data_IF_128128916825
#
_entry.id   IF_128128916825
#
_cell.length_a   1.000
_cell.length_b   1.000
_cell.length_c   1.000
_cell.angle_alpha   90.00
_cell.angle_beta   90.00
_cell.angle_gamma   90.00
#
_symmetry.space_group_name_H-M   'P 1'
#
loop_
_entity.id
_entity.type
_entity.pdbx_description
1 polymer ?
#
# COMPACT_ATOMS: atom_id res chain seq x y z
N UNK A 1 10.29 -15.85 34.06
CA UNK A 1 8.99 -15.67 33.67
C UNK A 1 7.86 -17.32 34.58
N UNK A 2 8.91 -18.24 33.70
CA UNK A 2 8.52 -19.72 34.28
C UNK A 2 8.40 -20.04 36.09
N UNK A 3 8.85 -19.27 36.16
CA UNK A 3 9.44 -19.49 38.00
C UNK A 3 8.10 -19.22 38.39
N UNK A 4 7.21 -17.96 37.79
CA UNK A 4 6.11 -17.30 38.31
C UNK A 4 4.45 -17.95 38.24
N UNK A 5 4.72 -18.74 36.93
CA UNK A 5 3.44 -19.39 36.49
C UNK A 5 3.67 -20.90 37.49
N UNK A 6 4.85 -21.44 37.42
CA UNK A 6 4.77 -22.73 38.42
C UNK A 6 4.37 -22.25 39.74
N UNK A 7 4.89 -21.03 40.27
CA UNK A 7 4.20 -20.48 41.78
C UNK A 7 2.40 -20.91 41.94
N UNK A 8 1.90 -19.43 40.88
CA UNK A 8 1.02 -19.49 40.48
C UNK A 8 -0.26 -21.04 40.17
N UNK A 9 0.39 -21.91 39.48
CA UNK A 9 -0.24 -23.01 39.58
C UNK A 9 -0.26 -23.92 41.07
N UNK A 10 1.19 -24.07 41.54
CA UNK A 10 1.34 -24.70 42.77
C UNK A 10 -0.12 -24.32 43.87
N UNK A 11 -0.31 -22.69 44.00
CA UNK A 11 -1.27 -22.13 44.71
C UNK A 11 -2.72 -22.47 43.99
N UNK A 12 -3.22 -22.93 43.47
CA UNK A 12 -4.24 -23.32 42.62
C UNK A 12 -4.34 -24.68 42.75
N UNK A 13 -3.36 -25.67 43.10
CA UNK A 13 -3.52 -27.22 43.31
C UNK A 13 -3.79 -27.22 44.49
N UNK A 14 -3.25 -26.41 45.43
CA UNK A 14 -3.47 -26.38 46.62
C UNK A 14 -4.74 -25.85 47.09
N UNK A 15 -5.06 -24.75 46.94
CA UNK A 15 -6.75 -24.40 46.90
C UNK A 15 -7.83 -25.60 46.33
N UNK A 16 -7.71 -26.29 45.46
CA UNK A 16 -8.64 -27.18 44.76
C UNK A 16 -8.25 -28.61 45.47
N UNK A 17 -7.38 -28.95 46.02
CA UNK A 17 -6.76 -30.34 46.59
C UNK A 17 -6.81 -30.94 45.70
N UNK A 18 -6.08 -30.65 44.70
CA UNK A 18 -5.18 -31.37 43.57
C UNK A 18 -3.98 -32.16 43.92
N UNK A 19 -3.96 -33.37 43.68
CA UNK A 19 -2.26 -34.13 43.76
C UNK A 19 -1.82 -33.76 42.42
N UNK A 20 -0.87 -32.75 42.71
CA UNK A 20 0.38 -32.27 41.80
C UNK A 20 1.85 -32.42 41.99
N UNK A 21 2.03 -33.13 40.77
CA UNK A 21 3.70 -33.34 41.10
C UNK A 21 4.73 -32.03 40.93
N UNK A 22 5.63 -31.22 41.06
CA UNK A 22 6.33 -30.44 40.58
C UNK A 22 6.96 -30.42 39.40
N UNK A 23 7.77 -31.72 38.78
CA UNK A 23 7.97 -31.75 37.06
C UNK A 23 6.54 -31.66 36.33
N UNK A 24 5.42 -31.81 36.56
CA UNK A 24 4.42 -31.93 35.88
C UNK A 24 4.09 -30.52 35.97
N UNK A 25 4.37 -29.42 36.86
CA UNK A 25 3.81 -28.48 36.54
C UNK A 25 5.09 -27.34 35.87
N UNK A 26 6.11 -27.93 35.71
CA UNK A 26 7.11 -27.47 35.22
C UNK A 26 7.26 -27.63 33.62
N UNK A 27 6.80 -28.75 33.41
CA UNK A 27 6.17 -29.14 31.68
C UNK A 27 5.28 -28.28 31.41
N UNK A 28 4.05 -28.24 32.06
CA UNK A 28 3.31 -27.30 31.60
C UNK A 28 3.61 -25.50 31.43
N UNK A 29 4.38 -25.23 32.59
CA UNK A 29 5.04 -23.81 32.36
C UNK A 29 5.84 -23.60 31.44
N UNK A 30 6.23 -24.47 31.20
CA UNK A 30 7.79 -24.69 30.27
C UNK A 30 6.93 -24.50 28.51
N UNK A 31 6.01 -25.28 28.49
CA UNK A 31 4.89 -25.09 27.25
C UNK A 31 4.17 -24.00 26.86
N UNK A 32 3.87 -23.27 28.01
CA UNK A 32 3.00 -22.48 28.05
C UNK A 32 3.69 -21.29 27.82
N UNK A 33 5.35 -20.65 27.78
CA UNK A 33 5.63 -19.78 27.78
C UNK A 33 5.46 -18.68 28.34
N UNK A 34 4.71 -18.35 29.47
CA UNK A 34 4.61 -17.03 30.09
C UNK A 34 2.82 -16.98 30.21
N UNK A 35 1.95 -17.64 29.01
CA UNK A 35 0.94 -17.60 29.02
C UNK A 35 0.06 -18.28 30.39
N UNK A 36 -0.52 -17.51 31.50
CA UNK A 36 -1.03 -17.95 32.57
C UNK A 36 -2.67 -18.69 32.01
N UNK A 37 -3.44 -18.37 31.64
CA UNK A 37 -4.83 -18.47 31.16
C UNK A 37 -4.62 -19.90 30.47
N UNK A 38 -3.60 -20.19 29.50
CA UNK A 38 -3.28 -21.39 28.53
C UNK A 38 -2.48 -22.36 29.65
N UNK A 39 -2.02 -22.22 30.59
CA UNK A 39 -1.11 -22.91 31.56
C UNK A 39 -2.59 -23.31 32.53
N UNK A 40 -3.01 -22.46 33.31
CA UNK A 40 -4.46 -22.65 33.98
C UNK A 40 -5.45 -23.82 33.51
N UNK A 41 -5.25 -23.93 32.05
CA UNK A 41 -6.84 -24.63 31.36
C UNK A 41 -5.97 -25.80 31.27
N UNK A 42 -4.62 -25.55 30.94
CA UNK A 42 -3.79 -27.23 30.98
C UNK A 42 -3.68 -28.30 31.96
N UNK A 43 -3.58 -27.07 33.41
CA UNK A 43 -3.40 -27.98 33.94
C UNK A 43 -5.31 -28.83 34.84
N UNK A 44 -6.43 -27.33 34.57
CA UNK A 44 -7.62 -27.98 34.81
C UNK A 44 -7.51 -29.21 33.78
N UNK A 45 -7.70 -29.66 32.83
CA UNK A 45 -7.64 -30.57 31.29
C UNK A 45 -7.20 -31.11 31.95
N UNK A 46 -6.04 -31.62 32.46
CA UNK A 46 -5.34 -33.08 33.62
C UNK A 46 -6.03 -33.44 34.46
N UNK A 47 -6.30 -32.54 35.40
CA UNK A 47 -7.10 -32.58 36.47
C UNK A 47 -8.54 -33.05 36.36
N UNK A 48 -8.96 -32.28 35.48
CA UNK A 48 -10.36 -33.00 35.03
C UNK A 48 -10.30 -34.00 35.08
N UNK A 49 -10.23 -34.50 34.07
CA UNK A 49 -9.63 -35.86 33.46
C UNK A 49 -9.55 -37.36 34.08
N UNK A 50 -7.92 -36.65 35.14
CA UNK A 50 -7.67 -38.28 36.06
C UNK A 50 -7.48 -38.19 37.33
N UNK A 51 -8.00 -36.97 37.87
CA UNK A 51 -7.76 -36.43 39.21
C UNK A 51 -6.58 -36.42 39.83
N UNK A 52 -5.47 -36.57 38.82
CA UNK A 52 -4.09 -36.29 39.48
C UNK A 52 -3.30 -35.57 38.33
N UNK A 53 -2.14 -35.04 38.46
CA UNK A 53 -1.40 -34.17 37.07
C UNK A 53 0.09 -34.74 38.32
N UNK A 54 0.58 -35.30 36.67
CA UNK A 54 1.69 -36.43 36.93
C UNK A 54 2.27 -35.75 35.55
N UNK A 55 3.73 -35.98 35.79
CA UNK A 55 4.49 -35.51 34.54
C UNK A 55 4.45 -36.64 33.53
N UNK A 56 4.40 -37.66 33.17
CA UNK A 56 4.01 -38.54 32.30
C UNK A 56 2.14 -37.93 31.23
N UNK A 57 1.54 -37.49 32.34
CA UNK A 57 0.30 -37.13 31.44
C UNK A 57 0.39 -35.70 31.15
N UNK A 58 1.13 -34.62 31.76
CA UNK A 58 1.90 -33.40 31.54
C UNK A 58 2.15 -33.60 30.42
N UNK A 59 3.22 -34.59 30.05
CA UNK A 59 4.32 -34.72 29.15
C UNK A 59 3.49 -35.25 27.66
N UNK A 60 2.34 -36.15 27.80
CA UNK A 60 1.49 -37.02 26.96
C UNK A 60 0.30 -35.88 26.32
N UNK A 61 -0.23 -35.09 26.86
CA UNK A 61 -1.40 -34.26 27.07
C UNK A 61 -1.55 -32.46 26.86
N UNK A 62 -0.35 -32.52 27.34
CA UNK A 62 0.23 -30.55 26.83
C UNK A 62 0.58 -30.42 25.37
N UNK A 63 0.04 -30.51 24.62
CA UNK A 63 0.87 -30.41 23.22
C UNK A 63 1.29 -28.73 23.07
N UNK A 64 2.46 -28.55 23.04
CA UNK A 64 2.85 -27.24 22.75
C UNK A 64 1.94 -26.60 21.52
N UNK A 65 1.33 -25.59 22.05
CA UNK A 65 0.43 -24.44 21.04
C UNK A 65 1.50 -23.76 19.92
N UNK A 66 0.53 -23.66 19.00
CA UNK A 66 1.11 -23.27 17.49
C UNK A 66 1.22 -21.17 18.10
N UNK A 67 2.43 -20.96 17.94
CA UNK A 67 2.25 -19.37 18.43
C UNK A 67 2.93 -18.88 17.40
N UNK A 68 2.23 -17.65 17.13
CA UNK A 68 2.28 -16.21 16.04
C UNK A 68 3.54 -16.03 16.47
N UNK A 69 4.31 -16.32 15.15
CA UNK A 69 6.03 -16.04 15.24
C UNK A 69 5.86 -14.52 14.90
N UNK A 70 7.21 -13.69 15.49
CA UNK A 70 6.99 -12.16 15.15
C UNK A 70 7.72 -12.21 14.07
N UNK A 71 7.78 -11.08 13.11
CA UNK A 71 8.47 -11.24 11.87
C UNK A 71 9.87 -11.47 11.38
N UNK A 72 10.09 -11.46 12.91
CA UNK A 72 12.00 -11.73 12.70
C UNK A 72 12.08 -13.24 12.86
N UNK A 73 11.39 -13.87 13.51
CA UNK A 73 11.32 -15.48 13.82
C UNK A 73 10.57 -15.75 12.72
N UNK A 74 9.88 -15.22 12.08
CA UNK A 74 9.02 -16.46 11.27
C UNK A 74 10.31 -15.95 9.77
N UNK A 75 11.18 -14.89 9.62
CA UNK A 75 12.14 -14.77 8.24
C UNK A 75 12.91 -16.13 8.47
N UNK A 76 13.48 -15.85 10.00
CA UNK A 76 14.88 -16.79 10.64
C UNK A 76 14.59 -18.25 10.48
N UNK A 77 13.04 -18.65 10.49
CA UNK A 77 12.53 -20.06 10.60
C UNK A 77 12.40 -19.95 8.91
N UNK A 78 12.00 -19.72 8.23
CA UNK A 78 12.01 -19.77 6.47
C UNK A 78 13.24 -19.71 6.20
N UNK A 79 14.35 -18.77 6.33
CA UNK A 79 15.58 -19.29 5.66
C UNK A 79 16.19 -20.26 6.30
N UNK A 80 15.50 -20.74 7.33
CA UNK A 80 17.15 -21.82 8.12
C UNK A 80 16.18 -23.12 7.49
N UNK A 81 14.81 -22.94 7.04
CA UNK A 81 14.33 -24.18 6.65
C UNK A 81 15.43 -25.25 5.61
N UNK A 82 15.39 -26.55 5.96
CA UNK A 82 15.12 -27.18 5.01
C UNK A 82 14.33 -28.48 4.06
N UNK A 83 13.22 -28.28 4.22
CA UNK A 83 12.08 -28.97 3.94
C UNK A 83 11.11 -27.84 3.81
N UNK A 84 10.44 -28.39 2.99
CA UNK A 84 8.89 -27.78 2.41
C UNK A 84 8.30 -27.37 3.48
N UNK A 85 8.01 -28.65 4.31
CA UNK A 85 6.83 -28.44 5.14
C UNK A 85 7.12 -27.41 6.45
N UNK A 86 8.81 -27.27 6.61
CA UNK A 86 9.02 -26.23 7.27
C UNK A 86 9.28 -25.02 6.90
N UNK A 87 9.37 -24.35 5.68
CA UNK A 87 9.30 -22.82 5.32
C UNK A 87 7.66 -22.26 5.19
N UNK A 88 7.13 -23.53 4.65
CA UNK A 88 5.36 -23.68 5.08
C UNK A 88 4.92 -23.16 6.04
N UNK A 89 5.15 -23.91 6.90
CA UNK A 89 5.01 -23.86 8.64
C UNK A 89 5.40 -22.74 8.93
N UNK A 90 6.23 -22.18 8.90
CA UNK A 90 6.83 -20.93 9.11
C UNK A 90 5.99 -19.47 9.15
N UNK A 91 5.66 -20.00 7.63
CA UNK A 91 4.44 -18.42 6.89
C UNK A 91 3.48 -18.68 7.58
N UNK A 92 3.09 -19.59 7.88
CA UNK A 92 1.72 -20.14 8.51
C UNK A 92 1.10 -19.75 9.73
N UNK A 93 2.37 -19.57 10.56
CA UNK A 93 2.60 -19.13 11.48
C UNK A 93 2.67 -17.40 12.27
N UNK A 94 3.18 -16.83 10.64
CA UNK A 94 3.55 -15.48 11.06
C UNK A 94 2.16 -14.61 11.22
N UNK A 95 2.34 -13.50 12.58
CA UNK A 95 2.21 -12.81 12.86
C UNK A 95 1.39 -11.58 11.69
N UNK A 96 1.92 -12.08 10.32
CA UNK A 96 2.14 -10.55 9.17
C UNK A 96 0.84 -10.79 8.74
N UNK A 97 0.09 -9.92 8.31
CA UNK A 97 -0.97 -9.94 6.95
C UNK A 97 -0.02 -10.61 6.29
N UNK A 98 -0.48 -11.01 4.96
CA UNK A 98 -0.16 -11.67 4.04
C UNK A 98 0.82 -10.94 3.07
N UNK A 99 0.39 -9.61 2.66
CA UNK A 99 1.18 -8.26 1.65
C UNK A 99 1.72 -8.09 2.29
N UNK A 100 2.05 -8.11 3.73
CA UNK A 100 3.25 -7.54 4.68
C UNK A 100 4.22 -8.14 4.54
N UNK A 101 3.88 -9.71 5.04
CA UNK A 101 4.65 -10.97 4.87
C UNK A 101 5.43 -10.87 3.28
N UNK A 102 4.59 -10.71 2.38
CA UNK A 102 5.41 -10.69 1.08
C UNK A 102 6.41 -9.65 1.24
N UNK A 103 6.10 -8.45 1.45
CA UNK A 103 7.22 -7.33 1.53
C UNK A 103 8.52 -7.58 2.25
N UNK A 104 8.03 -8.53 3.59
CA UNK A 104 9.70 -8.59 4.65
C UNK A 104 9.82 -9.58 4.06
N UNK A 105 9.50 -10.88 2.94
CA UNK A 105 10.65 -11.27 2.70
C UNK A 105 11.17 -10.30 1.52
N UNK A 106 10.70 -10.25 0.67
CA UNK A 106 11.70 -9.12 -0.74
C UNK A 106 12.13 -8.70 0.05
N UNK A 107 12.38 -7.41 0.90
CA UNK A 107 13.23 -6.37 1.54
C UNK A 107 14.96 -7.41 1.62
N UNK A 108 14.34 -9.13 2.35
CA UNK A 108 14.89 -9.65 3.33
C UNK A 108 16.28 -10.62 2.29
N UNK A 109 15.50 -11.32 1.11
CA UNK A 109 16.28 -11.97 0.13
C UNK A 109 17.76 -11.45 -0.13
N UNK A 110 18.01 -10.34 -0.25
CA UNK A 110 19.35 -10.07 -0.86
C UNK A 110 20.26 -9.88 0.61
N UNK A 111 19.56 -9.40 1.65
CA UNK A 111 20.72 -9.51 2.77
C UNK A 111 21.51 -11.18 3.27
N UNK A 112 20.08 -12.20 3.06
CA UNK A 112 20.25 -13.64 3.47
C UNK A 112 21.05 -14.38 2.87
N UNK A 113 20.72 -14.18 1.27
CA UNK A 113 20.91 -14.65 0.11
C UNK A 113 22.18 -13.98 -0.61
N UNK A 114 23.73 -14.50 -0.73
CA UNK A 114 24.87 -13.89 -1.48
C UNK A 114 25.23 -14.41 -2.58
N UNK A 115 24.95 -15.31 -3.46
CA UNK A 115 24.73 -15.64 -4.39
C UNK A 115 23.64 -15.39 -5.39
N UNK A 116 24.43 -14.42 -7.00
CA UNK A 116 23.02 -13.67 -7.40
C UNK A 116 22.26 -14.48 -7.73
N UNK A 117 22.57 -15.84 -8.47
CA UNK A 117 21.71 -16.77 -8.92
C UNK A 117 20.65 -17.31 -8.02
N UNK A 118 21.01 -17.55 -6.77
CA UNK A 118 19.96 -17.96 -5.45
C UNK A 118 19.22 -16.80 -5.19
N UNK A 119 19.64 -15.28 -5.31
CA UNK A 119 19.13 -14.57 -5.01
C UNK A 119 17.92 -14.51 -6.33
N UNK A 120 18.47 -14.19 -7.89
CA UNK A 120 17.44 -14.71 -8.93
C UNK A 120 16.38 -15.35 -8.96
N UNK A 121 16.60 -17.12 -8.36
CA UNK A 121 15.68 -18.28 -8.31
C UNK A 121 14.76 -17.48 -7.10
N UNK A 122 14.63 -17.12 -6.12
CA UNK A 122 14.22 -16.27 -4.71
C UNK A 122 12.79 -15.53 -5.19
N UNK A 123 13.54 -14.42 -6.32
CA UNK A 123 12.27 -13.36 -6.47
C UNK A 123 11.77 -14.19 -7.21
N UNK A 124 12.20 -15.17 -8.22
CA UNK A 124 10.94 -15.65 -9.22
C UNK A 124 9.91 -16.31 -8.79
N UNK A 125 10.42 -17.34 -7.46
CA UNK A 125 9.50 -17.60 -6.66
C UNK A 125 8.78 -16.31 -6.09
N UNK A 126 9.18 -15.77 -5.28
CA UNK A 126 8.36 -14.61 -4.63
C UNK A 126 7.69 -13.52 -5.74
N UNK A 127 8.02 -13.55 -7.22
CA UNK A 127 7.28 -12.91 -7.85
C UNK A 127 5.81 -13.88 -8.43
N UNK A 128 6.20 -14.95 -8.96
CA UNK A 128 4.99 -16.18 -8.84
C UNK A 128 4.08 -16.01 -7.63
N UNK A 129 4.69 -15.79 -6.63
CA UNK A 129 3.58 -15.61 -5.01
C UNK A 129 2.61 -14.51 -5.13
N UNK A 130 3.11 -13.45 -5.37
CA UNK A 130 2.81 -12.21 -5.99
C UNK A 130 1.54 -11.98 -7.00
N UNK A 131 1.84 -12.95 -7.87
CA UNK A 131 0.97 -13.26 -9.19
C UNK A 131 -0.60 -13.72 -8.59
N UNK A 132 -0.37 -15.06 -7.57
CA UNK A 132 -1.29 -15.52 -6.96
C UNK A 132 -2.04 -14.48 -6.03
N UNK A 133 -1.29 -14.00 -5.47
CA UNK A 133 -1.72 -12.68 -4.66
C UNK A 133 -2.63 -11.56 -5.17
N UNK A 134 -2.16 -11.71 -6.26
CA UNK A 134 -2.96 -10.51 -7.33
C UNK A 134 -4.02 -10.99 -7.41
N UNK A 135 -4.47 -12.39 -8.17
CA UNK A 135 -5.42 -13.35 -8.44
C UNK A 135 -6.30 -13.15 -7.87
N UNK A 136 -6.05 -13.68 -6.16
CA UNK A 136 -6.92 -13.70 -4.57
C UNK A 136 -7.74 -12.38 -5.07
N UNK A 137 -6.69 -11.03 -4.97
CA UNK A 137 -7.93 -9.62 -4.66
C UNK A 137 -8.79 -9.40 -5.74
N UNK A 138 -8.49 -9.86 -7.22
CA UNK A 138 -9.44 -9.63 -8.13
C UNK A 138 -10.61 -10.66 -8.22
N UNK A 139 -10.33 -11.84 -7.85
CA UNK A 139 -11.40 -12.93 -7.69
C UNK A 139 -12.38 -13.48 -6.42
N UNK A 140 -11.57 -12.94 -4.95
CA UNK A 140 -11.88 -13.39 -4.24
C UNK A 140 -11.81 -14.36 -3.60
N UNK A 141 -11.47 -15.34 -4.39
CA UNK A 141 -10.90 -16.94 -3.83
C UNK A 141 -9.67 -17.22 -3.23
N UNK A 142 -9.83 -17.28 -1.84
CA UNK A 142 -8.81 -17.36 -0.99
C UNK A 142 -8.45 -19.06 -1.15
N UNK A 143 -8.73 -19.42 -1.92
CA UNK A 143 -8.13 -21.00 -1.76
C UNK A 143 -6.73 -20.98 -2.44
N UNK A 144 -6.58 -19.98 -2.92
CA UNK A 144 -5.25 -20.09 -3.90
C UNK A 144 -3.90 -19.36 -2.78
N UNK A 145 -4.55 -18.91 -1.75
CA UNK A 145 -3.24 -18.40 -0.61
C UNK A 145 -2.47 -19.65 -0.26
N UNK A 146 -2.92 -20.82 -0.29
CA UNK A 146 -1.71 -22.46 -0.36
C UNK A 146 -1.18 -22.06 -1.35
N UNK A 147 -1.16 -21.80 -2.72
CA UNK A 147 0.30 -21.81 -3.56
C UNK A 147 0.87 -20.35 -2.84
N UNK A 148 0.78 -19.20 -2.77
CA UNK A 148 0.88 -18.22 -2.62
C UNK A 148 2.26 -18.65 -1.50
N UNK A 149 1.85 -19.57 -0.39
CA UNK A 149 2.69 -20.15 1.01
C UNK A 149 3.76 -21.04 0.07
N UNK A 150 3.40 -21.77 -0.18
CA UNK A 150 4.09 -22.84 -1.56
C UNK A 150 5.19 -22.17 -2.19
N UNK A 151 4.90 -21.19 -2.84
CA UNK A 151 5.96 -20.11 -3.60
C UNK A 151 6.54 -19.38 -2.59
N UNK A 152 5.82 -18.43 -2.11
CA UNK A 152 6.33 -17.79 -0.93
C UNK A 152 7.52 -18.16 0.19
N UNK A 153 7.18 -19.43 0.45
CA UNK A 153 8.15 -20.30 1.76
C UNK A 153 9.09 -20.96 1.16
N UNK A 154 8.31 -22.32 0.87
CA UNK A 154 9.56 -23.37 0.19
C UNK A 154 10.18 -23.16 -1.00
N UNK A 155 9.65 -21.93 -2.12
CA UNK A 155 10.00 -21.57 -3.05
C UNK A 155 11.43 -20.73 -3.10
N UNK A 156 11.53 -19.98 -1.68
CA UNK A 156 12.12 -18.89 -1.54
C UNK A 156 13.23 -19.51 -0.77
N UNK A 157 12.99 -20.68 0.39
CA UNK A 157 13.83 -21.07 1.30
C UNK A 157 14.60 -21.61 0.58
N UNK A 158 13.91 -22.69 -0.65
CA UNK A 158 14.99 -23.61 -0.97
C UNK A 158 15.71 -23.25 -2.57
N UNK A 159 15.65 -22.21 -2.83
CA UNK A 159 16.12 -21.52 -3.94
C UNK A 159 17.33 -21.54 -3.93
N UNK A 160 18.08 -21.42 -2.38
CA UNK A 160 19.37 -21.76 -2.28
C UNK A 160 20.26 -22.68 -2.50
N UNK A 161 21.06 -22.61 -3.24
CA UNK A 161 22.18 -23.66 -3.67
C UNK A 161 23.34 -23.60 -3.31
N UNK A 162 23.94 -22.02 -3.71
CA UNK A 162 25.28 -22.23 -2.62
C UNK A 162 25.48 -21.20 -1.59
N UNK A 163 24.70 -20.58 -1.58
CA UNK A 163 24.38 -19.67 -0.51
C UNK A 163 24.01 -20.06 0.61
N UNK A 164 25.25 -19.74 2.00
CA UNK A 164 25.26 -20.74 3.21
C UNK A 164 24.30 -19.99 4.16
N UNK A 165 23.50 -20.22 5.28
CA UNK A 165 22.83 -19.62 6.27
C UNK A 165 23.86 -18.71 7.21
N UNK A 166 23.88 -17.48 7.30
CA UNK A 166 24.53 -16.63 8.33
C UNK A 166 23.38 -16.01 9.05
N UNK A 167 23.94 -15.53 10.24
CA UNK A 167 22.91 -14.52 10.62
C UNK A 167 22.79 -13.25 9.87
N UNK A 168 21.87 -12.22 9.77
CA UNK A 168 21.64 -11.38 9.46
C UNK A 168 20.88 -10.15 10.52
N UNK A 169 20.92 -8.93 10.48
CA UNK A 169 20.04 -8.33 10.80
C UNK A 169 19.11 -8.02 9.84
N UNK A 170 17.56 -8.60 10.12
CA UNK A 170 16.38 -8.19 8.78
C UNK A 170 15.93 -7.23 9.38
N UNK A 171 15.44 -6.43 8.15
CA UNK A 171 15.04 -5.45 7.89
C UNK A 171 13.42 -5.19 7.72
N UNK A 172 13.09 -4.15 8.32
CA UNK A 172 11.35 -3.59 7.91
C UNK A 172 11.33 -3.38 6.32
N UNK A 173 10.16 -3.56 5.43
CA UNK A 173 9.96 -2.86 4.39
C UNK A 173 10.51 -1.95 3.88
N UNK A 174 11.57 -1.32 3.26
CA UNK A 174 11.77 0.19 3.03
C UNK A 174 10.40 0.59 1.92
N UNK A 175 9.59 -0.30 1.28
CA UNK A 175 8.76 -0.21 -0.03
C UNK A 175 7.44 0.59 1.59
N UNK A 176 6.94 0.09 2.44
CA UNK A 176 5.84 0.71 3.82
C UNK A 176 6.46 1.93 3.84
N UNK A 177 7.63 2.22 4.13
CA UNK A 177 8.19 2.92 4.96
C UNK A 177 8.26 4.42 4.15
N UNK A 178 8.60 4.30 2.70
CA UNK A 178 8.53 5.28 1.63
C UNK A 178 7.12 5.91 1.14
N UNK A 179 6.45 4.64 1.07
CA UNK A 179 4.73 4.58 0.97
C UNK A 179 4.43 5.69 2.08
N UNK A 180 4.75 5.68 3.28
CA UNK A 180 4.11 6.14 4.15
C UNK A 180 4.77 7.74 3.93
N UNK A 181 5.89 7.90 3.95
CA UNK A 181 6.78 8.82 3.89
C UNK A 181 6.02 10.42 2.47
N UNK A 182 5.61 9.43 1.35
CA UNK A 182 5.21 9.49 0.16
C UNK A 182 3.92 10.00 0.41
N UNK A 183 3.07 9.72 1.06
CA UNK A 183 2.01 9.92 1.00
C UNK A 183 1.51 11.35 0.91
N UNK A 184 1.54 12.26 1.62
CA UNK A 184 0.87 13.46 1.46
C UNK A 184 1.27 14.37 0.35
N UNK A 185 3.05 13.95 -0.16
CA UNK A 185 3.10 14.07 -1.55
C UNK A 185 2.42 13.82 -2.60
N UNK A 186 1.78 12.38 -2.88
CA UNK A 186 1.50 11.96 -3.49
C UNK A 186 0.05 12.43 -3.41
N UNK A 187 -0.59 13.09 -2.52
CA UNK A 187 -2.08 13.09 -2.60
C UNK A 187 -2.73 14.33 -3.03
N UNK A 188 -1.63 15.09 -2.24
CA UNK A 188 -1.82 16.71 -3.57
C UNK A 188 -0.84 16.73 -4.49
N UNK A 189 -0.34 15.87 -5.24
CA UNK A 189 -0.23 15.61 -6.86
C UNK A 189 -1.16 15.42 -7.35
N UNK A 190 -2.10 14.49 -6.67
CA UNK A 190 -3.01 13.46 -6.91
C UNK A 190 -4.55 14.55 -6.82
N UNK A 191 -4.62 15.23 -5.75
CA UNK A 191 -5.54 16.25 -6.44
C UNK A 191 -5.47 17.67 -7.02
N UNK A 192 -4.16 17.97 -7.38
CA UNK A 192 -3.30 18.97 -8.27
C UNK A 192 -4.05 18.07 -9.87
N UNK A 193 -3.66 17.19 -10.18
CA UNK A 193 -3.59 16.37 -11.68
C UNK A 193 -5.05 15.96 -11.45
N UNK A 194 -5.98 15.77 -10.60
CA UNK A 194 -7.58 16.19 -10.72
C UNK A 194 -8.09 17.13 -11.18
N UNK A 195 -7.64 18.48 -10.55
CA UNK A 195 -7.98 19.91 -10.79
C UNK A 195 -7.51 19.84 -11.99
N UNK A 196 -6.49 20.12 -12.87
CA UNK A 196 -5.97 19.96 -14.04
C UNK A 196 -6.49 19.38 -14.98
N UNK A 197 -6.70 18.13 -14.93
CA UNK A 197 -7.63 17.35 -15.83
C UNK A 197 -8.80 17.79 -16.19
N UNK A 198 -9.57 18.23 -15.34
CA UNK A 198 -11.24 18.49 -15.16
C UNK A 198 -10.70 19.53 -16.40
N UNK A 199 -9.97 20.91 -16.12
CA UNK A 199 -9.96 22.06 -16.98
C UNK A 199 -9.39 21.79 -18.49
N UNK A 200 -8.41 20.95 -18.43
CA UNK A 200 -7.64 20.58 -19.68
C UNK A 200 -7.78 19.92 -20.53
N UNK A 201 -9.05 19.00 -20.13
CA UNK A 201 -9.88 17.66 -20.92
C UNK A 201 -9.17 17.14 -21.10
N UNK A 202 -7.77 17.01 -20.24
CA UNK A 202 -7.16 15.59 -20.36
C UNK A 202 -6.97 14.51 -19.13
N UNK A 203 -6.42 13.51 -19.52
CA UNK A 203 -6.26 12.40 -18.48
C UNK A 203 -5.56 12.44 -17.44
N UNK A 204 -5.64 12.09 -16.23
CA UNK A 204 -4.73 12.38 -14.65
C UNK A 204 -3.48 12.15 -14.97
N UNK A 205 -3.24 11.02 -15.45
CA UNK A 205 -2.04 10.38 -16.04
C UNK A 205 -0.83 11.29 -17.09
N UNK A 206 -1.53 11.68 -18.06
CA UNK A 206 -1.27 13.24 -19.32
C UNK A 206 -0.69 14.28 -18.29
N UNK A 207 -1.62 14.36 -16.96
CA UNK A 207 -1.51 15.97 -16.22
C UNK A 207 -0.14 15.55 -15.37
N UNK A 208 0.10 14.59 -14.64
CA UNK A 208 0.68 14.00 -14.02
C UNK A 208 2.91 13.82 -14.66
N UNK A 209 2.56 13.26 -15.66
CA UNK A 209 3.92 13.08 -16.97
C UNK A 209 3.85 14.57 -17.39
N UNK A 210 3.28 14.69 -18.14
CA UNK A 210 4.10 15.82 -18.97
C UNK A 210 3.34 17.36 -18.92
N UNK A 211 2.50 17.59 -17.92
CA UNK A 211 2.34 19.01 -17.14
C UNK A 211 2.78 19.57 -15.93
N UNK A 212 2.42 18.45 -15.13
CA UNK A 212 3.30 19.10 -14.22
C UNK A 212 5.06 19.28 -13.62
N UNK A 213 5.78 18.53 -14.32
CA UNK A 213 7.42 18.73 -14.52
C UNK A 213 7.28 20.76 -14.98
N UNK A 214 6.98 20.93 -16.13
CA UNK A 214 6.89 22.16 -16.77
C UNK A 214 6.72 22.83 -15.93
N UNK A 215 5.21 23.11 -15.49
CA UNK A 215 5.05 23.46 -13.95
C UNK A 215 5.73 24.22 -12.62
N UNK A 216 5.89 23.22 -12.82
CA UNK A 216 7.40 22.86 -11.27
C UNK A 216 8.54 23.74 -11.55
N UNK A 217 8.98 23.85 -13.21
CA UNK A 217 9.86 24.39 -13.97
C UNK A 217 9.67 26.61 -13.80
N UNK A 218 8.05 26.70 -14.19
CA UNK A 218 7.44 27.52 -14.36
C UNK A 218 7.59 28.90 -13.08
N UNK A 219 7.13 27.52 -12.15
CA UNK A 219 6.77 28.14 -10.67
C UNK A 219 8.20 28.96 -10.27
N UNK A 220 9.41 28.04 -10.27
CA UNK A 220 10.49 27.98 -9.91
C UNK A 220 11.31 29.53 -10.27
N UNK A 221 11.25 29.57 -11.17
CA UNK A 221 12.10 30.29 -12.33
C UNK A 221 11.12 31.70 -12.72
N UNK A 222 9.27 31.80 -12.61
CA UNK A 222 8.76 33.03 -13.19
C UNK A 222 8.03 33.17 -12.00
N UNK A 223 8.39 33.90 -11.16
CA UNK A 223 6.99 33.72 -9.76
C UNK A 223 5.80 34.41 -10.08
N UNK A 224 6.21 35.54 -10.94
CA UNK A 224 5.36 36.53 -11.84
C UNK A 224 3.92 35.75 -12.34
N UNK A 225 4.27 35.08 -13.14
CA UNK A 225 3.81 34.19 -14.36
C UNK A 225 2.87 32.98 -13.89
N UNK A 226 3.86 32.50 -12.31
CA UNK A 226 3.20 31.44 -11.82
C UNK A 226 1.74 31.93 -11.26
N UNK A 227 2.10 33.32 -10.61
CA UNK A 227 1.10 33.60 -9.78
C UNK A 227 -0.28 33.79 -11.00
N UNK A 228 -0.13 34.09 -11.76
CA UNK A 228 -1.21 34.62 -13.39
C UNK A 228 -1.56 33.04 -13.52
N UNK A 229 -0.71 32.16 -13.79
CA UNK A 229 -1.11 30.60 -13.53
C UNK A 229 -2.12 29.99 -12.53
N UNK A 230 -1.74 30.32 -11.77
CA UNK A 230 -2.41 30.21 -9.76
C UNK A 230 -4.01 30.83 -9.94
N UNK A 231 -3.66 31.76 -10.22
CA UNK A 231 -5.12 32.37 -10.13
C UNK A 231 -5.84 31.52 -11.39
N UNK A 232 -5.75 31.74 -12.48
CA UNK A 232 -6.68 31.12 -13.85
C UNK A 232 -6.71 29.42 -13.13
N UNK A 233 -6.01 29.03 -13.18
CA UNK A 233 -6.54 27.89 -12.92
C UNK A 233 -7.32 27.47 -11.30
N UNK A 234 -7.04 28.41 -10.64
CA UNK A 234 -7.62 28.89 -9.03
C UNK A 234 -6.99 27.61 -8.43
N UNK A 235 -5.54 27.60 -7.86
CA UNK A 235 -4.56 26.42 -7.29
C UNK A 235 -5.01 26.67 -5.98
N UNK A 236 -4.78 25.70 -5.24
CA UNK A 236 -4.65 25.65 -3.52
C UNK A 236 -3.18 26.03 -3.27
N UNK A 237 -3.26 26.71 -2.21
CA UNK A 237 -2.16 26.91 -1.46
C UNK A 237 -1.62 25.99 -1.18
N UNK A 238 -1.82 24.87 -0.93
CA UNK A 238 -0.98 23.59 -0.78
C UNK A 238 -0.46 23.25 -2.28
N UNK A 239 -1.44 23.28 -3.44
CA UNK A 239 -0.76 22.58 -4.61
C UNK A 239 0.54 24.11 -5.02
N UNK A 240 0.60 25.15 -4.82
CA UNK A 240 1.28 26.20 -4.95
C UNK A 240 2.80 25.86 -4.50
N UNK A 241 2.31 25.64 -2.66
CA UNK A 241 3.59 25.17 -2.36
C UNK A 241 4.51 23.93 -2.95
N UNK A 242 3.55 23.02 -3.38
CA UNK A 242 4.21 21.63 -4.01
C UNK A 242 5.18 21.77 -5.13
N UNK A 243 4.56 22.86 -5.93
CA UNK A 243 4.94 23.26 -7.39
C UNK A 243 6.12 24.31 -7.44
N UNK A 244 6.34 24.94 -6.47
CA UNK A 244 6.74 26.24 -6.19
C UNK A 244 8.67 25.72 -4.90
N UNK A 245 8.07 25.01 -4.66
CA UNK A 245 9.20 24.25 -3.25
C UNK A 245 10.14 25.84 -2.35
N UNK A 246 10.76 26.11 -2.91
CA UNK A 246 11.82 27.31 -2.50
C UNK A 246 11.14 28.33 -2.13
N UNK A 247 10.76 28.94 -3.95
CA UNK A 247 10.00 30.39 -4.28
C UNK A 247 8.71 30.53 -3.77
N UNK A 248 7.78 29.27 -3.17
CA UNK A 248 6.60 29.08 -2.31
C UNK A 248 5.93 30.53 -2.35
N UNK A 249 7.02 31.44 -0.97
CA UNK A 249 6.42 32.64 -0.13
C UNK A 249 6.45 33.67 -1.87
N UNK A 250 7.36 33.73 -2.64
CA UNK A 250 7.27 34.90 -3.86
C UNK A 250 6.15 35.00 -4.50
N UNK A 251 5.97 33.57 -4.84
CA UNK A 251 4.74 33.14 -5.71
C UNK A 251 3.28 33.56 -4.67
N UNK A 252 3.43 33.37 -3.87
CA UNK A 252 1.90 33.68 -2.98
C UNK A 252 1.97 35.22 -2.63
N UNK A 253 2.95 35.99 -2.80
CA UNK A 253 2.95 37.20 -2.57
C UNK A 253 2.59 37.87 -3.93
N UNK A 254 3.05 37.55 -4.82
CA UNK A 254 2.27 37.87 -6.12
C UNK A 254 0.71 37.68 -6.18
N UNK A 255 0.68 36.19 -6.18
CA UNK A 255 -1.12 35.88 -5.72
C UNK A 255 -1.93 36.89 -4.99
N UNK A 256 -1.41 37.36 -3.84
CA UNK A 256 -1.99 38.01 -3.10
C UNK A 256 -2.12 39.46 -3.48
N UNK A 257 -0.88 40.10 -3.99
CA UNK A 257 -0.72 41.29 -4.93
C UNK A 257 -2.18 41.54 -6.14
N UNK A 258 -1.93 40.74 -7.02
CA UNK A 258 -3.07 40.82 -8.02
C UNK A 258 -4.51 39.85 -7.85
N UNK A 259 -4.55 39.14 -6.30
CA UNK A 259 -5.78 39.09 -6.29
C UNK A 259 -6.55 41.00 -5.59
N UNK A 260 -6.07 41.57 -4.97
CA UNK A 260 -6.24 43.03 -4.57
C UNK A 260 -6.20 43.77 -5.62
N UNK A 261 -5.53 43.20 -6.63
CA UNK A 261 -5.79 44.21 -8.15
C UNK A 261 -6.74 43.84 -8.82
N UNK A 262 -7.47 42.77 -8.88
CA UNK A 262 -8.53 42.51 -9.44
C UNK A 262 -9.79 43.24 -8.50
N UNK A 263 -9.86 43.02 -7.06
CA UNK A 263 -10.78 43.68 -6.49
C UNK A 263 -10.92 45.16 -6.42
N UNK A 264 -9.56 45.75 -6.06
CA UNK A 264 -9.87 47.36 -6.59
C UNK A 264 -10.05 47.34 -8.49
N UNK A 265 -10.92 47.35 -9.26
CA UNK A 265 -10.96 48.10 -10.35
C UNK A 265 -10.33 49.60 -10.32
N UNK A 266 -9.24 49.73 -10.53
CA UNK A 266 -8.77 51.30 -11.27
C UNK A 266 -9.65 51.80 -12.02
N UNK A 267 -10.04 52.99 -11.46
CA UNK A 267 -11.19 54.00 -12.77
C UNK A 267 -10.35 53.89 -14.19
N UNK A 268 -10.67 53.78 -15.39
CA UNK A 268 -10.20 53.43 -16.62
C UNK A 268 -10.20 55.20 -16.51
N UNK A 269 -9.19 55.66 -16.70
CA UNK A 269 -9.03 57.12 -16.95
C UNK A 269 -9.19 57.03 -18.92
N UNK A 270 -10.38 57.35 -19.44
CA UNK A 270 -10.59 57.65 -20.89
C UNK A 270 -9.67 58.59 -21.46
N UNK A 271 -8.72 58.04 -21.87
CA UNK A 271 -7.89 59.05 -23.18
C UNK A 271 -9.11 58.85 -23.99
N UNK A 272 -9.67 60.17 -24.09
CA UNK A 272 -10.34 60.55 -25.45
C UNK A 272 -9.44 60.96 -26.74
N UNK A 273 -8.90 60.16 -27.41
CA UNK A 273 -8.60 60.60 -28.99
C UNK A 273 -9.44 61.05 -29.42
N UNK A 274 -9.12 62.75 -29.38
CA UNK A 274 -9.55 64.01 -30.30
C UNK A 274 -9.93 63.31 -31.75
N UNK A 275 -10.74 62.50 -32.56
CA UNK A 275 -10.57 62.82 -33.99
C UNK A 275 -10.65 64.14 -34.36
N UNK A 276 -9.32 64.59 -35.74
CA UNK A 276 -9.27 65.39 -36.09
C UNK A 276 -9.34 65.16 -37.99
N UNK A 277 -10.47 65.61 -39.01
CA UNK A 277 -10.49 64.90 -39.83
C UNK A 277 -9.92 65.63 -41.17
N UNK A 278 -9.37 64.36 -42.20
CA UNK A 278 -8.83 65.45 -43.58
C UNK A 278 -8.72 64.38 -44.52
N UNK A 279 -8.57 64.79 -45.48
CA UNK A 279 -9.75 64.67 -46.41
C UNK A 279 -9.04 63.08 -47.83
N UNK A 280 -10.15 62.60 -48.37
CA UNK A 280 -10.38 61.41 -48.95
C UNK A 280 -9.38 62.13 -50.51
N UNK A 281 -8.56 61.11 -50.77
CA UNK A 281 -8.03 61.03 -52.22
C UNK A 281 -8.52 59.42 -52.92
N UNK A 282 -9.18 59.24 -53.89
CA UNK A 282 -9.35 57.89 -54.56
C UNK A 282 -8.26 57.98 -55.39
N UNK A 283 -8.11 56.77 -56.00
CA UNK A 283 -7.96 55.73 -57.32
C UNK A 283 -7.10 54.04 -56.59
N UNK A 284 -8.41 53.58 -57.54
CA UNK A 284 -8.34 52.31 -58.26
C UNK A 284 -7.29 51.25 -57.96
N UNK A 285 -7.57 50.14 -57.90
CA UNK A 285 -7.83 48.81 -58.63
C UNK A 285 -6.06 47.96 -58.44
N UNK A 286 -6.39 46.92 -58.27
CA UNK A 286 -6.68 45.59 -58.86
C UNK A 286 -7.09 44.32 -57.94
N UNK A 287 -8.02 43.87 -57.33
CA UNK A 287 -8.35 42.52 -58.41
C UNK A 287 -7.58 41.36 -57.57
N UNK A 288 -8.65 40.10 -56.76
CA UNK A 288 -8.23 38.49 -56.71
C UNK A 288 -7.52 37.83 -56.22
N UNK A 289 -7.67 37.32 -54.37
CA UNK A 289 -8.51 35.82 -54.57
C UNK A 289 -9.10 35.65 -53.20
N UNK A 290 -10.30 34.81 -53.75
CA UNK A 290 -11.09 34.19 -52.69
C UNK A 290 -10.37 32.87 -52.26
N UNK A 291 -10.59 32.25 -50.93
CA UNK A 291 -10.38 30.88 -50.47
C UNK A 291 -10.98 30.59 -49.32
N UNK A 292 -12.24 30.43 -49.58
CA UNK A 292 -13.20 29.78 -48.57
C UNK A 292 -13.10 28.30 -48.56
N UNK A 293 -12.28 28.11 -46.97
CA UNK A 293 -12.04 26.56 -47.01
C UNK A 293 -13.12 25.96 -46.17
N UNK A 294 -14.19 25.29 -46.37
CA UNK A 294 -15.41 24.44 -45.29
C UNK A 294 -15.05 23.59 -44.68
N UNK A 295 -15.20 23.77 -43.39
CA UNK A 295 -14.90 22.69 -42.24
C UNK A 295 -16.29 22.00 -42.12
N UNK A 296 -15.85 20.21 -42.77
CA UNK A 296 -16.70 19.15 -42.35
C UNK A 296 -16.87 18.77 -41.12
N UNK A 297 -18.39 19.12 -40.46
CA UNK A 297 -18.44 18.45 -39.42
C UNK A 297 -18.55 16.96 -39.52
N UNK A 298 -17.95 15.92 -38.41
CA UNK A 298 -18.23 14.54 -38.68
C UNK A 298 -19.29 14.20 -37.29
N UNK A 299 -20.15 13.48 -37.75
CA UNK A 299 -21.36 12.97 -36.79
C UNK A 299 -20.57 11.86 -35.81
N UNK A 300 -21.37 12.12 -35.01
CA UNK A 300 -21.20 11.11 -33.80
C UNK A 300 -22.15 10.30 -33.67
N UNK A 301 -21.88 8.67 -33.87
CA UNK A 301 -23.33 7.85 -33.83
C UNK A 301 -23.21 7.18 -32.14
N UNK A 302 -23.94 7.58 -31.58
CA UNK A 302 -24.57 7.23 -30.32
C UNK A 302 -24.88 5.95 -30.77
N UNK A 303 -24.73 4.99 -30.16
CA UNK A 303 -24.85 3.46 -29.62
C UNK A 303 -25.61 3.43 -28.11
N UNK A 304 -27.00 3.76 -28.60
CA UNK A 304 -27.81 3.60 -26.83
C UNK A 304 -27.68 1.80 -26.31
N UNK A 305 -27.14 1.44 -25.41
CA UNK A 305 -27.46 0.15 -24.58
C UNK A 305 -28.89 -0.04 -24.29
N UNK A 306 -29.73 -0.50 -24.34
CA UNK A 306 -31.22 -1.37 -23.89
C UNK A 306 -31.02 -1.98 -22.75
N UNK A 307 -30.98 -1.67 -21.42
CA UNK A 307 -31.60 -2.18 -20.06
C UNK A 307 -32.91 -2.98 -20.37
N UNK A 308 -33.02 -4.29 -20.19
CA UNK A 308 -34.15 -5.31 -19.80
C UNK A 308 -33.43 -5.83 -18.57
N UNK A 309 -34.41 -5.76 -17.96
CA UNK A 309 -34.41 -6.45 -16.30
C UNK A 309 -35.90 -7.06 -16.67
N UNK A 310 -35.98 -8.39 -15.89
CA UNK A 310 -36.87 -9.30 -15.29
C UNK A 310 -36.53 -10.17 -14.47
N UNK A 311 -37.62 -9.89 -13.22
CA UNK A 311 -37.20 -10.52 -12.27
C UNK A 311 -37.27 -12.04 -12.19
N UNK A 312 -37.68 -13.14 -11.03
CA UNK A 312 -38.18 -14.49 -10.49
C UNK A 312 -37.33 -15.76 -10.95
N UNK A 313 -37.29 -16.07 -9.62
CA UNK A 313 -37.00 -17.75 -10.20
C UNK A 313 -36.07 -18.25 -8.89
N UNK A 314 -36.90 -18.72 -7.46
CA UNK A 314 -36.65 -19.38 -6.51
C UNK A 314 -36.14 -20.66 -7.19
N UNK A 315 -35.29 -21.11 -6.55
CA UNK A 315 -35.05 -22.73 -6.64
C UNK A 315 -33.96 -22.90 -5.77
N UNK A 316 -34.03 -23.61 -4.55
CA UNK A 316 -33.66 -24.19 -3.75
C UNK A 316 -33.33 -25.72 -4.49
N UNK A 317 -31.99 -26.24 -4.85
CA UNK A 317 -31.87 -27.65 -4.50
C UNK A 317 -30.31 -28.14 -4.12
N UNK A 318 -30.80 -28.83 -3.05
CA UNK A 318 -30.14 -29.65 -2.38
C UNK A 318 -29.61 -30.76 -3.44
N UNK A 319 -28.80 -31.60 -3.71
CA UNK A 319 -28.11 -33.11 -3.47
C UNK A 319 -26.57 -33.30 -3.47
N UNK A 320 -26.36 -33.83 -2.82
CA UNK A 320 -24.93 -34.43 -2.52
C UNK A 320 -23.48 -33.53 -1.99
#
# INVERSE_FOLDING_TARGET
PEHAVIEVLKRICEAERIYCEREALVVIAKRSEGDLRSAINDLQAIAEGYGKVTRELAESLVVSRDREYNPFETLRALFMSKYVWQAKRALSRSNLDHDTLLQWINENIPLQYSDPEDIWRAYEALARANIYYGRIWKTMSWDLLSYVFDLAGPGVALSRKKSKFRWVKYQFPQKIVLMARTKETREIREALAEHLASRLHTSKATVKNDVIPFLTIIFRHRPDYAARIAIGYNLTERMIKYLAGPAASEVLDHVKRLKLRVEKPTPITAHTTKSTPQPRSTTSSVATSTSTRSYRARRTRSRKRVSKGSKTGSRQTTLF
#
